data_IF_200722012895
#
_entry.id   IF_200722012895
#
_cell.length_a   1.000
_cell.length_b   1.000
_cell.length_c   1.000
_cell.angle_alpha   90.00
_cell.angle_beta   90.00
_cell.angle_gamma   90.00
#
_symmetry.space_group_name_H-M   'P 1'
#
loop_
_entity.id
_entity.type
_entity.pdbx_description
1 polymer ?
#
# COMPACT_ATOMS: atom_id res chain seq x y z
N UNK A 1 -9.94 -27.74 -23.10
CA UNK A 1 -10.23 -26.56 -22.51
C UNK A 1 -9.25 -25.81 -22.11
N UNK A 2 -8.58 -24.65 -22.92
CA UNK A 2 -7.41 -24.06 -22.52
C UNK A 2 -8.03 -23.11 -21.68
N UNK A 3 -7.26 -23.13 -20.40
CA UNK A 3 -7.46 -22.21 -19.25
C UNK A 3 -6.33 -20.75 -20.06
N UNK A 4 -7.17 -19.44 -20.13
CA UNK A 4 -6.91 -18.55 -20.55
C UNK A 4 -5.80 -18.33 -19.33
N UNK A 5 -4.55 -17.84 -19.22
CA UNK A 5 -3.59 -16.83 -18.32
C UNK A 5 -4.40 -15.64 -18.30
N UNK A 6 -4.86 -15.37 -16.66
CA UNK A 6 -5.45 -13.67 -16.28
C UNK A 6 -3.84 -12.90 -16.59
N UNK A 7 -3.66 -11.99 -16.98
CA UNK A 7 -2.28 -11.16 -17.41
C UNK A 7 -2.37 -10.66 -15.83
N UNK A 8 -1.22 -11.63 -15.42
CA UNK A 8 -0.74 -11.23 -13.61
C UNK A 8 0.01 -9.35 -14.07
N UNK A 9 -1.21 -8.71 -13.55
CA UNK A 9 -0.76 -7.10 -13.35
C UNK A 9 0.69 -6.98 -12.96
N UNK A 10 1.74 -6.64 -13.22
CA UNK A 10 3.11 -6.39 -12.58
C UNK A 10 2.95 -4.80 -12.26
N UNK A 11 2.88 -4.70 -11.27
CA UNK A 11 3.09 -3.51 -10.39
C UNK A 11 3.89 -3.08 -10.53
N UNK A 12 4.26 -1.71 -11.10
CA UNK A 12 5.90 -0.87 -11.38
C UNK A 12 5.67 -0.06 -10.70
N UNK A 13 6.90 0.39 -10.54
CA UNK A 13 7.15 1.91 -9.45
C UNK A 13 6.59 3.11 -10.02
N UNK A 14 5.95 3.06 -11.50
CA UNK A 14 5.30 4.24 -11.76
C UNK A 14 4.14 4.09 -12.09
N UNK A 15 3.73 2.72 -11.87
CA UNK A 15 1.89 2.58 -11.52
C UNK A 15 2.20 3.12 -9.77
N UNK A 16 2.90 2.62 -9.02
CA UNK A 16 2.53 3.00 -7.83
C UNK A 16 2.89 4.88 -7.72
N UNK A 17 3.92 5.23 -7.80
CA UNK A 17 3.93 6.50 -7.91
C UNK A 17 3.09 7.74 -8.79
N UNK A 18 2.50 6.83 -10.11
CA UNK A 18 0.75 7.50 -10.05
C UNK A 18 0.08 7.25 -9.03
N UNK A 19 -0.34 6.46 -8.88
CA UNK A 19 -1.18 6.79 -7.79
C UNK A 19 -1.22 6.99 -6.34
N UNK A 20 0.17 7.61 -6.03
CA UNK A 20 0.63 8.48 -5.04
C UNK A 20 0.31 9.93 -5.59
N UNK A 21 -0.04 10.57 -6.69
CA UNK A 21 -0.32 11.79 -6.80
C UNK A 21 -1.59 11.53 -7.44
N UNK A 22 -2.29 10.61 -7.64
CA UNK A 22 -3.88 10.43 -7.58
C UNK A 22 -4.25 10.78 -6.37
N UNK A 23 -3.97 10.16 -4.87
CA UNK A 23 -4.12 10.17 -3.56
C UNK A 23 -3.83 11.64 -3.32
N UNK A 24 -2.86 12.48 -3.74
CA UNK A 24 -2.66 14.51 -3.47
C UNK A 24 -1.10 14.22 -3.01
N UNK A 25 -0.08 13.31 -2.72
CA UNK A 25 0.79 13.19 -2.38
C UNK A 25 1.80 14.41 -3.43
N UNK A 26 2.75 14.91 -2.94
CA UNK A 26 3.25 16.19 -3.55
C UNK A 26 4.24 15.09 -4.45
N UNK A 27 4.52 15.13 -5.07
CA UNK A 27 5.56 14.88 -6.86
C UNK A 27 7.02 14.89 -6.22
N UNK A 28 7.52 15.84 -6.00
CA UNK A 28 8.90 15.91 -4.94
C UNK A 28 9.34 14.95 -3.84
N UNK A 29 8.10 14.77 -3.49
CA UNK A 29 8.41 13.67 -2.27
C UNK A 29 8.08 11.84 -2.83
N UNK A 30 6.84 11.77 -3.60
CA UNK A 30 6.64 10.80 -4.38
C UNK A 30 7.97 9.57 -5.01
N UNK A 31 9.46 9.87 -5.36
CA UNK A 31 9.77 9.41 -5.93
C UNK A 31 10.08 8.27 -5.00
N UNK A 32 11.02 8.87 -4.02
CA UNK A 32 11.52 8.16 -2.92
C UNK A 32 10.09 6.72 -2.51
N UNK A 33 8.87 7.72 -2.25
CA UNK A 33 7.47 6.88 -1.34
C UNK A 33 7.07 5.61 -2.31
N UNK A 34 7.47 6.16 -3.92
CA UNK A 34 7.23 5.10 -4.71
C UNK A 34 8.07 3.90 -4.74
N UNK A 35 9.28 4.57 -4.52
CA UNK A 35 10.02 3.37 -4.63
C UNK A 35 10.34 2.44 -3.12
N UNK A 36 9.84 2.98 -2.10
CA UNK A 36 9.61 1.80 -1.08
C UNK A 36 8.53 1.28 -1.29
N UNK A 37 7.35 1.47 -1.54
CA UNK A 37 6.03 0.81 -1.54
C UNK A 37 6.39 -0.20 -2.72
N UNK A 38 7.01 -0.08 -3.79
CA UNK A 38 7.34 -1.06 -4.75
C UNK A 38 7.92 -2.18 -4.07
N UNK A 39 9.21 -1.87 -2.77
CA UNK A 39 9.46 -2.67 -2.46
C UNK A 39 9.15 -3.53 -1.51
N UNK A 40 7.73 -3.13 -1.06
CA UNK A 40 6.95 -3.42 0.02
C UNK A 40 7.10 -2.28 1.57
N UNK A 41 8.01 -1.98 1.15
CA UNK A 41 8.84 -1.04 2.39
C UNK A 41 7.85 0.19 3.00
N UNK A 42 6.92 -0.31 4.38
CA UNK A 42 6.43 0.56 4.88
C UNK A 42 6.39 1.51 5.93
N UNK A 43 6.33 3.08 5.28
CA UNK A 43 6.81 3.88 6.37
C UNK A 43 6.32 4.17 7.86
N UNK A 44 6.94 4.60 8.58
CA UNK A 44 6.61 4.71 9.74
C UNK A 44 5.17 4.84 10.15
N UNK A 45 4.46 5.57 9.51
CA UNK A 45 3.65 6.40 9.67
C UNK A 45 2.54 5.24 9.41
N UNK A 46 2.64 4.20 8.60
CA UNK A 46 1.58 3.47 8.14
C UNK A 46 2.12 1.81 9.06
N UNK A 47 2.99 1.96 9.69
CA UNK A 47 3.14 1.13 10.40
C UNK A 47 2.45 1.23 11.81
N UNK A 48 2.54 2.67 11.92
CA UNK A 48 1.57 3.34 13.26
C UNK A 48 0.48 3.24 13.19
N UNK A 49 -0.14 3.46 11.75
CA UNK A 49 -1.65 3.27 11.25
C UNK A 49 -2.40 1.86 11.25
N UNK A 50 -1.31 0.63 11.07
CA UNK A 50 -1.84 -0.64 10.93
C UNK A 50 -1.67 -0.86 12.42
N UNK A 51 -0.61 -0.74 13.26
CA UNK A 51 -0.99 -1.11 14.96
C UNK A 51 -2.10 -0.68 15.10
N UNK A 52 -2.03 0.68 15.04
CA UNK A 52 -3.90 1.48 15.60
C UNK A 52 -4.82 0.63 15.44
N UNK A 53 -5.33 0.42 13.80
CA UNK A 53 -6.41 -0.42 13.23
C UNK A 53 -6.69 -2.20 14.23
N UNK A 54 -5.23 -2.47 14.28
CA UNK A 54 -5.03 -4.08 14.85
C UNK A 54 -5.64 -3.67 15.90
N UNK A 55 -5.33 -2.94 17.03
CA UNK A 55 -5.63 -2.36 18.51
C UNK A 55 -6.93 -2.14 18.72
N UNK A 56 -7.79 -1.31 17.19
CA UNK A 56 -8.95 -1.78 17.76
C UNK A 56 -9.84 -2.31 17.50
N UNK A 57 -9.41 -3.06 16.31
CA UNK A 57 -9.76 -4.46 15.84
C UNK A 57 -9.95 -5.37 17.26
N UNK A 58 -8.44 -6.10 17.64
CA UNK A 58 -8.34 -6.54 19.03
C UNK A 58 -9.56 -6.36 19.89
N UNK A 59 -9.54 -4.69 20.01
CA UNK A 59 -10.50 -4.23 21.11
C UNK A 59 -12.02 -4.97 20.91
N UNK A 60 -12.33 -4.67 19.72
CA UNK A 60 -13.69 -5.26 19.32
C UNK A 60 -13.75 -6.77 19.26
N UNK A 61 -12.88 -7.42 19.11
CA UNK A 61 -13.24 -9.14 19.36
C UNK A 61 -13.49 -9.48 20.82
N UNK A 62 -12.67 -8.73 21.63
CA UNK A 62 -12.74 -9.09 22.87
C UNK A 62 -13.99 -8.39 23.37
N UNK A 63 -14.73 -7.41 23.09
CA UNK A 63 -16.38 -6.83 23.61
C UNK A 63 -17.22 -7.63 23.16
N UNK A 64 -17.20 -8.54 22.33
CA UNK A 64 -18.08 -9.27 21.71
C UNK A 64 -18.13 -10.82 22.32
#
# INVERSE_FOLDING_TARGET
MVAAAIPQTVITRQIVFNELIKAGINKDIDDNLAYRYYQNEPTHKDIEYLKKILTLHLKRLRLA
#
